data_IF_287190793760
#
_entry.id   IF_287190793760
#
_cell.length_a   1.000
_cell.length_b   1.000
_cell.length_c   1.000
_cell.angle_alpha   90.00
_cell.angle_beta   90.00
_cell.angle_gamma   90.00
#
_symmetry.space_group_name_H-M   'P 1'
#
loop_
_entity.id
_entity.type
_entity.pdbx_description
1 polymer ?
#
# COMPACT_ATOMS: atom_id res chain seq x y z
N UNK A 1 16.09 -48.89 27.93
CA UNK A 1 15.58 -47.39 28.54
C UNK A 1 15.15 -46.96 27.45
N UNK A 2 14.33 -45.98 27.02
CA UNK A 2 14.15 -45.58 25.77
C UNK A 2 14.85 -44.23 25.36
N UNK A 3 15.65 -43.96 24.91
CA UNK A 3 16.22 -42.24 24.90
C UNK A 3 14.90 -41.38 24.33
N UNK A 4 14.44 -40.47 25.38
CA UNK A 4 13.72 -39.00 24.78
C UNK A 4 14.22 -38.25 24.04
N UNK A 5 14.38 -38.02 22.70
CA UNK A 5 15.16 -36.75 22.36
C UNK A 5 14.14 -36.24 22.14
N UNK A 6 14.09 -35.15 23.25
CA UNK A 6 14.08 -33.72 23.46
C UNK A 6 14.19 -32.52 21.90
N UNK A 7 12.90 -32.24 21.63
CA UNK A 7 12.91 -32.01 20.15
C UNK A 7 13.28 -30.49 21.07
N UNK A 8 14.36 -29.72 21.22
CA UNK A 8 14.31 -28.17 21.10
C UNK A 8 13.54 -27.59 20.47
N UNK A 9 12.61 -26.60 20.82
CA UNK A 9 11.86 -25.85 19.75
C UNK A 9 13.10 -24.68 19.41
N UNK A 10 14.03 -24.91 18.59
CA UNK A 10 14.78 -24.02 17.84
C UNK A 10 13.83 -22.76 17.39
N UNK A 11 13.16 -21.61 18.04
CA UNK A 11 13.11 -20.46 17.66
C UNK A 11 13.89 -19.95 16.89
N UNK A 12 13.91 -20.45 15.63
CA UNK A 12 14.86 -20.15 14.56
C UNK A 12 15.44 -18.41 15.13
N UNK A 13 16.27 -18.26 15.07
CA UNK A 13 17.18 -16.89 14.92
C UNK A 13 16.52 -16.12 13.13
N UNK A 14 15.46 -15.37 13.41
CA UNK A 14 14.88 -14.77 12.14
C UNK A 14 15.92 -13.13 11.96
N UNK A 15 17.22 -13.25 11.16
CA UNK A 15 18.11 -12.67 10.81
C UNK A 15 17.70 -11.68 11.21
N UNK A 16 18.02 -10.31 11.83
CA UNK A 16 17.84 -9.13 12.22
C UNK A 16 17.43 -8.32 11.22
N UNK A 17 18.24 -8.71 9.74
CA UNK A 17 17.66 -8.02 8.23
C UNK A 17 16.57 -8.17 8.29
N UNK A 18 16.04 -9.27 7.95
CA UNK A 18 14.54 -9.53 7.94
C UNK A 18 13.76 -9.05 8.43
N UNK A 19 13.47 -8.96 9.30
CA UNK A 19 12.56 -8.16 10.22
C UNK A 19 12.83 -6.34 10.27
N UNK A 20 14.15 -6.13 9.25
CA UNK A 20 13.97 -5.17 9.16
C UNK A 20 13.45 -4.68 7.86
N UNK A 21 13.64 -5.43 6.80
CA UNK A 21 13.17 -4.74 5.46
C UNK A 21 11.28 -5.20 5.46
N UNK A 22 11.23 -6.25 6.77
CA UNK A 22 9.66 -6.65 6.76
C UNK A 22 9.09 -5.25 7.04
N UNK A 23 9.47 -4.72 8.44
CA UNK A 23 9.59 -3.10 8.65
C UNK A 23 9.07 -1.96 7.70
N UNK A 24 9.92 -1.71 7.07
CA UNK A 24 10.29 -1.52 5.89
C UNK A 24 9.23 -1.15 4.58
N UNK A 25 9.05 -2.02 4.64
CA UNK A 25 7.74 -2.80 3.83
C UNK A 25 6.53 -2.57 4.25
N UNK A 26 6.30 -2.65 5.12
CA UNK A 26 4.65 -2.63 6.15
C UNK A 26 4.79 -1.01 6.15
N UNK A 27 5.77 -0.39 6.20
CA UNK A 27 5.36 1.43 6.41
C UNK A 27 5.60 1.76 4.38
N UNK A 28 5.74 1.31 4.01
CA UNK A 28 5.62 1.95 2.58
C UNK A 28 4.34 1.25 2.03
N UNK A 29 4.02 0.09 2.15
CA UNK A 29 2.55 -0.01 1.63
C UNK A 29 1.31 0.42 2.55
N UNK A 30 1.57 0.57 3.89
CA UNK A 30 0.88 2.03 4.56
C UNK A 30 0.76 3.02 3.92
N UNK A 31 1.90 3.57 3.65
CA UNK A 31 2.06 4.65 2.85
C UNK A 31 1.43 4.84 1.55
N UNK A 32 1.58 4.20 0.50
CA UNK A 32 0.81 3.30 -0.36
C UNK A 32 -0.32 3.85 -0.74
N UNK A 33 -1.29 2.65 0.62
CA UNK A 33 -2.31 2.64 0.79
C UNK A 33 -3.22 4.21 1.38
N UNK A 34 -2.67 5.04 2.02
CA UNK A 34 -3.14 6.08 2.25
C UNK A 34 -3.24 7.28 0.87
N UNK A 35 -2.12 7.37 0.59
CA UNK A 35 -2.30 7.48 -0.92
C UNK A 35 -3.59 7.24 -1.80
N UNK A 36 -3.29 6.15 -1.64
CA UNK A 36 -4.34 5.27 -2.66
C UNK A 36 -6.31 5.66 -2.12
N UNK A 37 -6.22 6.28 -1.04
CA UNK A 37 -7.45 6.28 -0.35
C UNK A 37 -7.80 7.84 -0.23
N UNK A 38 -6.86 8.47 -0.02
CA UNK A 38 -6.94 10.19 -0.48
C UNK A 38 -7.40 10.50 -1.88
N UNK A 39 -6.08 10.03 -2.75
CA UNK A 39 -6.85 9.84 -4.52
C UNK A 39 -8.22 9.27 -4.47
N UNK A 40 -8.99 8.34 -3.93
CA UNK A 40 -10.27 7.94 -3.70
C UNK A 40 -11.30 8.74 -3.34
N UNK A 41 -10.74 8.97 -2.41
CA UNK A 41 -11.33 10.44 -1.46
C UNK A 41 -11.82 11.58 -2.45
N UNK A 42 -10.86 12.25 -2.95
CA UNK A 42 -10.61 13.29 -3.43
C UNK A 42 -11.62 13.05 -5.13
N UNK A 43 -11.51 11.63 -5.48
CA UNK A 43 -12.22 11.90 -6.68
C UNK A 43 -13.40 11.53 -6.28
N UNK A 44 -13.76 11.03 -5.31
CA UNK A 44 -15.51 11.03 -4.65
C UNK A 44 -16.08 12.25 -4.58
N UNK A 45 -15.82 12.93 -3.74
CA UNK A 45 -16.09 14.47 -3.17
C UNK A 45 -16.09 15.45 -4.37
N UNK A 46 -15.20 15.41 -5.65
CA UNK A 46 -15.59 16.15 -6.31
C UNK A 46 -16.07 15.35 -8.08
N UNK A 47 -16.63 14.08 -8.04
CA UNK A 47 -16.89 13.56 -8.74
C UNK A 47 -18.44 14.41 -9.44
N UNK A 48 -18.17 14.74 -11.00
CA UNK A 48 -19.86 15.26 -11.26
C UNK A 48 -19.67 16.88 -10.97
N UNK A 49 -18.45 17.10 -10.38
CA UNK A 49 -18.45 18.64 -9.98
C UNK A 49 -17.49 19.32 -11.27
N UNK A 50 -17.18 20.33 -11.72
CA UNK A 50 -16.70 20.85 -12.54
C UNK A 50 -14.98 21.62 -12.00
N UNK A 51 -15.08 21.39 -10.77
CA UNK A 51 -14.42 22.59 -9.88
C UNK A 51 -13.02 20.92 -9.60
N UNK A 52 -11.86 21.41 -9.73
CA UNK A 52 -10.50 20.87 -9.48
C UNK A 52 -10.27 20.54 -8.59
N UNK A 53 -10.38 19.21 -8.38
CA UNK A 53 -10.11 18.84 -6.47
C UNK A 53 -8.37 19.14 -6.44
N UNK A 54 -8.06 18.82 -4.90
CA UNK A 54 -6.70 18.85 -4.80
C UNK A 54 -5.44 18.05 -5.27
N UNK A 55 -5.79 16.86 -5.48
CA UNK A 55 -4.80 15.95 -6.11
C UNK A 55 -5.57 15.60 -7.70
N UNK A 56 -7.21 15.71 -7.99
CA UNK A 56 -7.49 15.33 -9.39
C UNK A 56 -8.31 16.68 -10.00
N UNK A 57 -7.45 17.02 -11.17
CA UNK A 57 -8.57 18.39 -11.84
C UNK A 57 -9.28 17.54 -12.23
N UNK A 58 -10.80 18.09 -12.89
CA UNK A 58 -12.16 18.16 -13.43
C UNK A 58 -12.04 17.07 -14.71
N UNK A 59 -10.61 17.39 -15.33
CA UNK A 59 -9.96 16.82 -16.69
C UNK A 59 -9.52 15.58 -16.03
N UNK A 60 -8.32 15.53 -15.54
CA UNK A 60 -8.11 14.22 -15.07
C UNK A 60 -9.29 13.33 -14.50
N UNK A 61 -10.46 13.47 -13.70
CA UNK A 61 -11.28 12.36 -13.56
C UNK A 61 -12.12 11.67 -14.82
N UNK A 62 -12.32 12.55 -15.99
CA UNK A 62 -12.91 11.99 -16.82
C UNK A 62 -12.04 10.93 -17.66
N UNK A 63 -10.73 11.49 -18.07
CA UNK A 63 -10.12 10.71 -18.76
C UNK A 63 -9.12 9.94 -18.10
N UNK A 64 -8.90 9.99 -16.74
CA UNK A 64 -7.99 9.28 -15.86
C UNK A 64 -6.54 9.38 -16.01
N UNK A 65 -5.78 9.51 -14.65
CA UNK A 65 -4.72 9.48 -14.09
C UNK A 65 -3.62 9.80 -15.78
N UNK A 66 -3.50 8.54 -16.34
CA UNK A 66 -2.48 8.40 -17.29
C UNK A 66 -3.38 9.15 -18.78
N UNK A 67 -4.34 9.71 -18.60
CA UNK A 67 -4.98 10.24 -20.16
C UNK A 67 -4.60 9.49 -20.97
N UNK A 68 -4.75 8.25 -21.08
CA UNK A 68 -5.03 6.68 -21.59
C UNK A 68 -6.17 6.74 -22.75
N UNK A 69 -7.08 7.58 -22.66
CA UNK A 69 -7.83 8.34 -23.53
C UNK A 69 -7.64 9.65 -24.55
N UNK A 70 -6.91 9.13 -24.79
CA UNK A 70 -6.28 10.26 -26.03
C UNK A 70 -6.99 9.35 -26.82
N UNK A 71 -7.41 8.96 -27.82
CA UNK A 71 -8.12 9.43 -29.11
C UNK A 71 -8.14 9.96 -30.08
#
# INVERSE_FOLDING_TARGET
MKKVSNKENKFDNMSKTSTFFAILFVILFLAILAVSIAYLADFIRYNGSTEDGLLWTASQREHGLFNFWKK
#
